data_IF_371327654737
#
_entry.id   IF_371327654737
#
_cell.length_a   1.000
_cell.length_b   1.000
_cell.length_c   1.000
_cell.angle_alpha   90.00
_cell.angle_beta   90.00
_cell.angle_gamma   90.00
#
_symmetry.space_group_name_H-M   'P 1'
#
loop_
_entity.id
_entity.type
_entity.pdbx_description
1 polymer ?
#
# COMPACT_ATOMS: atom_id res chain seq x y z
N UNK A 1 6.21 -39.47 -10.19
CA UNK A 1 6.50 -38.68 -9.14
C UNK A 1 5.22 -37.04 -9.50
N UNK A 2 4.95 -36.90 -8.64
CA UNK A 2 4.13 -35.33 -8.70
C UNK A 2 4.85 -34.63 -9.04
N UNK A 3 4.84 -33.90 -10.00
CA UNK A 3 5.42 -32.78 -10.02
C UNK A 3 5.31 -31.77 -9.22
N UNK A 4 6.04 -31.12 -8.88
CA UNK A 4 6.02 -29.88 -7.42
C UNK A 4 5.77 -29.00 -8.12
N UNK A 5 4.29 -28.25 -8.02
CA UNK A 5 4.16 -26.73 -8.72
C UNK A 5 4.65 -25.35 -7.39
N UNK A 6 5.57 -25.58 -8.39
CA UNK A 6 6.52 -24.30 -7.37
C UNK A 6 6.39 -22.95 -8.06
N UNK A 7 5.58 -22.56 -8.90
CA UNK A 7 5.39 -21.26 -9.47
C UNK A 7 3.82 -20.84 -9.87
N UNK A 8 3.51 -19.72 -9.69
CA UNK A 8 1.91 -19.17 -10.07
C UNK A 8 1.63 -19.92 -11.81
N UNK A 9 3.07 -19.55 -12.61
CA UNK A 9 2.40 -19.88 -14.06
C UNK A 9 2.08 -21.71 -13.72
N UNK A 10 2.87 -22.54 -13.21
CA UNK A 10 2.69 -23.97 -13.04
C UNK A 10 1.45 -24.27 -12.62
N UNK A 11 1.22 -23.43 -11.57
CA UNK A 11 0.04 -23.61 -10.60
C UNK A 11 -0.96 -23.22 -12.00
N UNK A 12 -1.09 -22.30 -12.95
CA UNK A 12 -2.50 -21.88 -13.50
C UNK A 12 -2.46 -22.87 -14.67
N UNK A 13 -1.23 -23.65 -15.07
CA UNK A 13 -1.10 -24.39 -16.10
C UNK A 13 -1.70 -25.90 -15.72
N UNK A 14 -1.34 -26.62 -14.33
CA UNK A 14 -2.03 -27.73 -13.56
C UNK A 14 -3.35 -26.89 -13.19
N UNK A 15 -3.82 -26.03 -13.02
CA UNK A 15 -5.68 -26.33 -12.66
C UNK A 15 -6.18 -25.92 -14.55
N UNK A 16 -5.95 -25.16 -14.92
CA UNK A 16 -6.18 -25.53 -16.74
C UNK A 16 -6.20 -27.03 -16.95
N UNK A 17 -5.22 -27.68 -17.28
CA UNK A 17 -5.12 -29.07 -17.22
C UNK A 17 -6.53 -29.77 -16.51
N UNK A 18 -6.33 -29.66 -15.29
CA UNK A 18 -7.36 -30.60 -14.12
C UNK A 18 -8.79 -30.17 -14.20
N UNK A 19 -9.00 -28.50 -15.09
CA UNK A 19 -10.34 -28.58 -15.16
C UNK A 19 -10.94 -28.77 -16.37
N UNK A 20 -9.58 -29.15 -17.98
CA UNK A 20 -10.01 -29.29 -19.03
C UNK A 20 -10.35 -30.90 -18.73
N UNK A 21 -10.09 -31.47 -17.70
CA UNK A 21 -10.27 -33.10 -17.73
C UNK A 21 -11.12 -33.24 -17.05
N UNK A 22 -11.92 -32.08 -16.62
CA UNK A 22 -13.01 -32.63 -15.42
C UNK A 22 -12.55 -32.72 -14.38
N UNK A 23 -11.41 -33.19 -13.62
CA UNK A 23 -10.90 -32.99 -12.35
C UNK A 23 -11.16 -31.58 -11.87
N UNK A 24 -11.17 -32.13 -10.42
CA UNK A 24 -11.35 -30.89 -9.57
C UNK A 24 -9.77 -30.16 -8.69
N UNK A 25 -9.91 -29.10 -8.78
CA UNK A 25 -8.55 -28.02 -9.08
C UNK A 25 -8.28 -27.81 -7.11
N UNK A 26 -9.27 -27.92 -6.86
CA UNK A 26 -8.83 -27.02 -5.44
C UNK A 26 -7.73 -27.96 -4.70
N UNK A 27 -7.44 -28.77 -4.71
CA UNK A 27 -6.28 -29.75 -3.83
C UNK A 27 -5.10 -28.59 -4.61
N UNK A 28 -5.30 -28.99 -5.69
CA UNK A 28 -3.80 -28.05 -6.46
C UNK A 28 -3.75 -26.72 -5.89
N UNK A 29 -4.46 -26.20 -5.63
CA UNK A 29 -4.67 -24.17 -5.67
C UNK A 29 -4.54 -24.31 -4.22
N UNK A 30 -4.84 -25.28 -3.13
CA UNK A 30 -4.91 -25.48 -1.37
C UNK A 30 -3.28 -25.55 -1.03
N UNK A 31 -2.62 -26.29 -1.75
CA UNK A 31 -1.81 -27.26 -1.53
C UNK A 31 0.07 -26.10 -2.21
N UNK A 32 -0.37 -25.16 -3.13
CA UNK A 32 0.51 -24.72 -3.45
C UNK A 32 0.21 -23.34 -2.89
N UNK A 33 -0.37 -22.74 -2.15
CA UNK A 33 -0.91 -21.47 -1.21
C UNK A 33 -0.01 -22.36 -0.02
N UNK A 34 -0.72 -23.27 1.12
CA UNK A 34 0.06 -23.62 1.83
C UNK A 34 1.48 -23.95 1.84
N UNK A 35 2.24 -24.78 0.72
CA UNK A 35 3.82 -24.42 0.21
C UNK A 35 3.85 -23.00 0.54
N UNK A 36 3.79 -22.45 -0.47
CA UNK A 36 4.64 -20.95 -0.47
C UNK A 36 4.07 -19.97 1.02
N UNK A 37 3.39 -20.32 1.73
CA UNK A 37 3.07 -19.39 2.93
C UNK A 37 3.97 -20.33 3.89
N UNK A 38 4.20 -21.54 3.99
CA UNK A 38 5.10 -22.27 4.71
C UNK A 38 6.83 -21.73 4.27
N UNK A 39 7.17 -21.53 3.24
CA UNK A 39 8.34 -21.07 2.71
C UNK A 39 8.31 -19.33 2.68
N UNK A 40 7.50 -18.91 3.65
CA UNK A 40 7.96 -17.42 3.51
C UNK A 40 7.46 -16.65 2.22
N UNK A 41 6.91 -16.89 1.18
CA UNK A 41 6.80 -16.36 0.17
C UNK A 41 5.70 -16.19 -0.47
N UNK A 42 4.99 -14.76 0.34
CA UNK A 42 3.74 -14.45 0.02
C UNK A 42 3.44 -14.44 -1.36
N UNK A 43 2.09 -14.19 -2.22
CA UNK A 43 1.49 -13.67 -2.71
C UNK A 43 1.59 -11.93 -3.02
N UNK A 44 1.66 -11.12 -4.33
CA UNK A 44 2.14 -11.56 -5.46
C UNK A 44 3.36 -12.48 -5.37
N UNK A 45 3.15 -13.29 -6.26
CA UNK A 45 4.78 -13.92 -7.10
C UNK A 45 5.34 -12.72 -7.88
N UNK A 46 6.93 -12.55 -7.82
CA UNK A 46 7.83 -11.61 -8.57
C UNK A 46 8.55 -13.23 -9.40
N UNK A 47 8.91 -13.01 -10.52
CA UNK A 47 9.59 -13.69 -10.88
C UNK A 47 10.31 -12.51 -12.36
N UNK A 48 11.56 -12.17 -11.59
CA UNK A 48 12.60 -11.04 -12.43
C UNK A 48 11.41 -10.21 -12.61
N UNK A 49 10.93 -9.19 -13.66
CA UNK A 49 10.00 -7.97 -13.61
C UNK A 49 9.05 -8.36 -13.71
N UNK A 50 8.43 -9.87 -14.24
CA UNK A 50 6.71 -10.10 -14.30
C UNK A 50 6.58 -10.49 -12.61
N UNK A 51 5.31 -9.98 -12.70
CA UNK A 51 4.31 -10.28 -11.20
C UNK A 51 3.51 -10.74 -11.37
N UNK A 52 2.74 -12.03 -11.24
CA UNK A 52 1.31 -12.40 -10.84
C UNK A 52 1.15 -12.30 -9.39
N UNK A 53 -0.33 -11.70 -9.48
CA UNK A 53 -1.36 -11.46 -8.85
C UNK A 53 -2.40 -12.86 -8.81
N UNK A 54 -2.43 -13.15 -7.77
CA UNK A 54 -3.61 -14.50 -7.90
C UNK A 54 -5.05 -13.88 -6.52
N UNK A 55 -5.67 -14.19 -6.90
CA UNK A 55 -7.44 -14.31 -6.59
C UNK A 55 -8.06 -15.08 -6.44
N UNK A 56 -7.93 -16.02 -5.18
CA UNK A 56 -8.92 -16.64 -4.98
C UNK A 56 -10.47 -16.58 -4.23
N UNK A 57 -11.35 -17.09 -5.21
CA UNK A 57 -12.49 -16.94 -4.51
C UNK A 57 -13.41 -17.59 -3.97
N UNK A 58 -13.96 -17.56 -3.22
CA UNK A 58 -15.30 -18.68 -2.53
C UNK A 58 -15.76 -19.17 -3.77
N UNK A 59 -15.96 -20.84 -4.49
CA UNK A 59 -16.74 -21.28 -5.17
C UNK A 59 -17.75 -20.26 -6.32
N UNK A 60 -16.70 -19.66 -6.97
CA UNK A 60 -17.10 -18.55 -7.81
C UNK A 60 -18.62 -19.39 -8.92
N UNK A 61 -20.04 -18.60 -8.32
CA UNK A 61 -20.40 -18.59 -9.75
C UNK A 61 -19.95 -17.84 -11.01
N UNK A 62 -20.57 -18.34 -12.46
CA UNK A 62 -19.74 -17.97 -13.62
C UNK A 62 -20.05 -16.45 -13.90
N UNK A 63 -20.58 -15.81 -12.91
CA UNK A 63 -20.01 -14.01 -13.01
C UNK A 63 -19.74 -13.60 -12.20
N UNK A 64 -18.78 -14.11 -11.11
CA UNK A 64 -17.96 -13.28 -10.02
C UNK A 64 -16.75 -12.82 -11.03
N UNK A 65 -16.94 -11.33 -11.09
CA UNK A 65 -16.20 -10.15 -11.63
C UNK A 65 -15.08 -9.72 -10.53
N UNK A 66 -13.56 -9.95 -11.23
CA UNK A 66 -12.36 -9.65 -10.59
C UNK A 66 -11.68 -8.41 -10.95
N UNK A 67 -11.31 -7.43 -10.66
CA UNK A 67 -10.66 -6.00 -11.54
C UNK A 67 -9.75 -6.22 -10.44
N UNK A 68 -8.83 -6.26 -10.89
CA UNK A 68 -6.77 -5.28 -10.48
C UNK A 68 -7.20 -3.65 -10.25
N UNK A 69 -7.16 -3.25 -9.42
CA UNK A 69 -7.22 -1.77 -9.16
C UNK A 69 -5.90 -0.89 -7.93
N UNK A 70 -5.30 -0.38 -9.11
CA UNK A 70 -4.31 0.21 -8.26
C UNK A 70 -3.93 2.17 -7.92
N UNK A 71 -3.09 2.20 -7.04
CA UNK A 71 -3.00 3.67 -7.01
C UNK A 71 -2.43 4.27 -8.37
N UNK A 72 -1.34 3.54 -8.82
CA UNK A 72 -0.73 3.67 -10.01
C UNK A 72 -1.80 4.09 -11.51
N UNK A 73 -2.67 3.76 -11.65
CA UNK A 73 -3.63 3.72 -12.52
C UNK A 73 -5.14 4.10 -12.17
N UNK A 74 -4.94 5.05 -10.83
CA UNK A 74 -5.93 5.46 -10.60
C UNK A 74 -7.44 5.27 -9.41
N UNK A 75 -6.62 3.87 -9.64
CA UNK A 75 -7.92 3.29 -8.33
C UNK A 75 -9.19 2.61 -9.72
N UNK A 76 -8.59 2.34 -10.63
CA UNK A 76 -10.03 1.47 -11.44
C UNK A 76 -11.22 0.79 -10.72
N UNK A 77 -12.17 0.63 -11.28
CA UNK A 77 -12.94 -0.21 -10.67
C UNK A 77 -13.58 -1.48 -11.62
N UNK A 78 -13.48 -1.09 -13.05
CA UNK A 78 -14.39 -1.86 -14.21
C UNK A 78 -13.03 -2.68 -14.83
N UNK A 79 -12.07 -2.30 -15.24
CA UNK A 79 -10.72 -2.71 -15.79
C UNK A 79 -9.26 -2.49 -15.18
N UNK A 80 -8.25 -3.22 -14.86
CA UNK A 80 -8.19 -4.32 -16.02
C UNK A 80 -8.95 -5.64 -15.20
N UNK A 81 -9.79 -6.61 -15.53
CA UNK A 81 -9.93 -7.74 -15.13
C UNK A 81 -9.16 -8.57 -14.96
N UNK A 82 -9.38 -9.45 -14.08
CA UNK A 82 -8.92 -11.04 -13.44
C UNK A 82 -9.23 -12.22 -14.42
N UNK A 83 -8.01 -12.92 -15.37
CA UNK A 83 -8.46 -13.76 -15.95
C UNK A 83 -8.58 -15.12 -15.11
N UNK A 84 -10.10 -16.21 -15.36
CA UNK A 84 -10.39 -16.91 -14.32
C UNK A 84 -9.56 -18.15 -15.02
N UNK A 85 -9.40 -19.23 -14.09
CA UNK A 85 -8.24 -20.07 -14.94
C UNK A 85 -9.44 -21.46 -14.97
N UNK A 86 -10.43 -21.56 -15.97
CA UNK A 86 -11.38 -22.71 -16.44
C UNK A 86 -12.33 -22.08 -15.06
N UNK A 87 -13.05 -23.17 -14.78
CA UNK A 87 -14.23 -23.45 -13.90
C UNK A 87 -14.02 -23.00 -12.46
N UNK A 88 -12.31 -23.14 -12.16
CA UNK A 88 -12.14 -23.32 -10.65
C UNK A 88 -12.78 -21.92 -10.26
N UNK A 89 -11.98 -21.70 -8.58
CA UNK A 89 -12.18 -20.94 -7.94
C UNK A 89 -10.94 -19.54 -7.87
N UNK A 90 -9.70 -19.54 -9.11
CA UNK A 90 -8.65 -18.93 -9.37
C UNK A 90 -9.13 -17.94 -10.46
N UNK A 91 -8.41 -16.84 -9.81
CA UNK A 91 -7.82 -15.90 -10.45
C UNK A 91 -6.73 -15.24 -10.71
N UNK A 92 -6.08 -14.92 -12.42
CA UNK A 92 -5.16 -13.98 -11.71
C UNK A 92 -4.68 -12.86 -13.33
N UNK A 93 -3.71 -12.29 -12.71
CA UNK A 93 -3.40 -11.32 -13.58
C UNK A 93 -2.03 -10.92 -13.59
N UNK A 94 -1.23 -10.88 -14.51
CA UNK A 94 -0.03 -10.72 -15.14
C UNK A 94 0.40 -9.36 -15.25
N UNK A 95 1.52 -8.81 -14.46
CA UNK A 95 2.06 -7.45 -15.27
C UNK A 95 3.85 -7.55 -15.28
N UNK A 96 4.27 -6.58 -15.93
CA UNK A 96 6.00 -6.30 -15.86
C UNK A 96 6.11 -4.92 -15.31
N UNK A 97 6.78 -4.91 -14.70
CA UNK A 97 7.31 -3.69 -13.58
C UNK A 97 8.72 -3.11 -13.41
N UNK A 98 9.02 -2.20 -13.29
CA UNK A 98 10.08 -2.26 -13.09
C UNK A 98 10.37 -2.40 -11.51
N UNK A 99 11.91 -2.92 -11.46
CA UNK A 99 12.41 -3.73 -10.75
C UNK A 99 12.51 -2.83 -9.11
N UNK A 100 12.14 -1.47 -9.26
CA UNK A 100 12.15 -0.36 -7.59
C UNK A 100 10.81 -0.05 -7.84
N UNK A 101 9.68 -0.84 -8.22
CA UNK A 101 8.38 -0.22 -7.93
C UNK A 101 7.99 -0.70 -7.03
N UNK A 102 7.00 0.32 -6.51
CA UNK A 102 6.93 0.34 -4.93
C UNK A 102 5.50 1.09 -5.62
N UNK A 103 3.84 0.05 -4.79
CA UNK A 103 2.72 1.32 -4.88
C UNK A 103 1.62 -0.35 -4.53
N UNK A 104 0.57 0.59 -3.71
CA UNK A 104 -0.41 -0.09 -3.27
C UNK A 104 -1.57 -0.37 -4.19
N UNK A 105 -2.26 -1.67 -4.01
CA UNK A 105 -3.37 -2.31 -5.05
C UNK A 105 -4.24 -2.97 -4.13
N UNK A 106 -5.68 -3.67 -4.35
CA UNK A 106 -6.77 -4.14 -4.26
C UNK A 106 -7.06 -4.78 -5.57
N UNK A 107 -8.20 -5.88 -5.02
CA UNK A 107 -9.43 -5.86 -6.07
C UNK A 107 -10.54 -5.09 -5.36
N UNK A 108 -11.23 -5.25 -6.59
CA UNK A 108 -12.87 -5.06 -7.17
C UNK A 108 -13.57 -6.25 -7.26
N UNK A 109 -14.15 -6.69 -6.23
CA UNK A 109 -15.13 -8.27 -6.40
C UNK A 109 -16.28 -7.51 -6.62
N UNK A 110 -17.40 -7.94 -7.90
CA UNK A 110 -18.58 -7.61 -7.41
C UNK A 110 -18.50 -6.48 -6.94
N UNK A 111 -18.08 -5.61 -7.38
CA UNK A 111 -18.01 -4.18 -6.95
C UNK A 111 -17.60 -3.71 -5.32
N UNK A 112 -17.28 -4.57 -4.86
CA UNK A 112 -16.40 -4.83 -3.69
C UNK A 112 -15.51 -4.37 -3.69
N UNK A 113 -14.80 -3.55 -3.01
CA UNK A 113 -13.45 -3.22 -2.78
C UNK A 113 -12.84 -4.26 -1.63
N UNK A 114 -11.82 -4.90 -1.43
CA UNK A 114 -11.06 -6.32 -0.90
C UNK A 114 -9.66 -5.95 -1.10
N UNK A 115 -8.73 -6.19 0.14
CA UNK A 115 -7.34 -6.11 -0.03
C UNK A 115 -7.24 -7.78 -0.17
N UNK A 116 -5.60 -8.10 -1.32
CA UNK A 116 -5.39 -9.24 -1.63
C UNK A 116 -5.00 -10.23 -0.20
N UNK A 117 -5.82 -11.13 0.33
CA UNK A 117 -5.51 -11.97 1.43
C UNK A 117 -4.55 -13.00 1.46
N UNK A 118 -3.91 -13.12 0.31
CA UNK A 118 -2.69 -13.43 -0.03
C UNK A 118 -1.65 -13.17 0.36
N UNK A 119 -1.63 -12.20 0.40
CA UNK A 119 -0.75 -11.25 0.67
C UNK A 119 -0.78 -10.81 2.22
N UNK A 120 0.77 -10.89 2.87
CA UNK A 120 0.57 -10.33 4.41
C UNK A 120 0.82 -8.46 4.27
N UNK A 121 1.09 -8.29 3.46
CA UNK A 121 1.84 -6.94 3.40
C UNK A 121 0.42 -5.70 3.21
N UNK A 122 -0.21 -5.45 4.36
CA UNK A 122 -1.21 -4.59 4.18
C UNK A 122 -1.51 -2.95 4.91
N UNK A 123 -1.42 -2.53 4.04
CA UNK A 123 -1.33 -0.88 3.90
C UNK A 123 -2.67 -0.39 4.46
N UNK A 124 -2.59 0.63 5.50
CA UNK A 124 -3.97 1.40 6.03
C UNK A 124 -5.19 0.77 6.63
N UNK A 125 -5.00 0.65 7.71
CA UNK A 125 -6.17 -0.42 8.31
C UNK A 125 -7.27 0.17 8.35
N UNK A 126 -7.63 1.61 8.79
CA UNK A 126 -8.83 1.54 9.21
C UNK A 126 -9.56 2.35 8.48
N UNK A 127 -9.23 3.82 8.00
CA UNK A 127 -9.60 4.81 7.71
C UNK A 127 -10.35 4.60 6.14
N UNK A 128 -9.30 3.97 5.34
CA UNK A 128 -10.02 3.70 3.90
C UNK A 128 -10.10 2.05 3.46
N UNK A 129 -10.71 2.27 2.03
CA UNK A 129 -10.67 1.10 1.87
C UNK A 129 -9.63 -0.31 1.80
N UNK A 130 -9.51 -1.38 2.02
CA UNK A 130 -8.33 -2.22 2.22
C UNK A 130 -7.50 -2.06 1.21
N UNK A 131 -6.03 -2.21 1.41
CA UNK A 131 -5.39 -2.30 0.33
C UNK A 131 -3.94 -2.88 0.75
N UNK A 132 -3.26 -3.45 -0.63
CA UNK A 132 -2.42 -4.49 -0.12
C UNK A 132 -1.27 -4.05 -0.91
N UNK A 133 0.34 -3.39 -0.53
CA UNK A 133 1.14 -3.01 -0.70
C UNK A 133 2.56 -3.89 -1.67
N UNK A 134 2.26 -3.84 -2.99
CA UNK A 134 3.85 -4.13 -3.72
C UNK A 134 4.90 -3.29 -3.25
N UNK A 135 6.25 -4.14 -3.31
CA UNK A 135 7.57 -3.89 -3.37
C UNK A 135 8.32 -4.63 -4.21
N UNK A 136 8.64 -4.27 -5.42
CA UNK A 136 9.56 -4.95 -6.22
C UNK A 136 10.95 -5.26 -5.01
N UNK A 137 11.92 -6.20 -5.96
CA UNK A 137 13.17 -6.72 -4.99
C UNK A 137 14.33 -5.60 -5.04
N UNK A 138 13.85 -4.52 -6.07
CA UNK A 138 15.16 -3.25 -6.09
C UNK A 138 14.55 -2.10 -5.14
N UNK A 139 13.04 -2.24 -4.84
CA UNK A 139 12.69 -1.33 -3.94
C UNK A 139 13.26 -0.85 -2.83
N UNK A 140 13.84 0.41 -2.35
CA UNK A 140 14.37 0.46 -1.46
C UNK A 140 14.33 1.55 -0.94
N UNK A 141 13.25 1.82 0.70
CA UNK A 141 12.47 2.65 1.14
C UNK A 141 13.42 3.78 1.23
N UNK A 142 13.36 5.13 1.32
CA UNK A 142 14.02 6.34 1.54
C UNK A 142 14.82 6.18 3.15
N UNK A 143 15.60 6.44 3.63
CA UNK A 143 16.34 5.91 4.85
C UNK A 143 16.04 6.96 5.83
N UNK A 144 15.35 8.20 5.45
CA UNK A 144 14.84 8.90 6.46
C UNK A 144 13.76 8.80 6.77
N UNK A 145 12.82 7.79 6.35
CA UNK A 145 11.64 7.37 6.43
C UNK A 145 11.64 6.63 8.04
N UNK A 146 12.28 5.97 8.56
CA UNK A 146 12.37 5.12 9.86
C UNK A 146 13.06 5.92 10.59
N UNK A 147 12.06 5.95 11.98
CA UNK A 147 12.69 6.22 13.34
C UNK A 147 14.16 6.02 13.66
N UNK A 148 15.07 7.30 13.62
CA UNK A 148 16.20 6.50 14.48
C UNK A 148 16.43 6.78 15.52
N UNK A 149 16.66 5.80 16.42
CA UNK A 149 16.64 6.01 18.14
C UNK A 149 17.74 6.91 19.08
N UNK A 150 18.39 7.14 17.95
CA UNK A 150 19.23 8.06 18.17
C UNK A 150 19.12 9.96 17.87
N UNK A 151 18.01 9.99 16.96
CA UNK A 151 17.78 11.55 16.55
C UNK A 151 16.08 11.78 17.43
N UNK A 152 16.59 12.74 17.87
CA UNK A 152 15.43 13.01 19.27
C UNK A 152 13.93 13.58 18.16
N UNK A 153 12.83 13.57 18.20
CA UNK A 153 12.00 13.70 17.95
C UNK A 153 11.50 15.55 18.24
N UNK A 154 11.30 15.74 17.04
CA UNK A 154 10.49 17.09 17.43
C UNK A 154 9.25 17.14 18.45
N UNK A 155 8.76 18.06 18.62
CA UNK A 155 7.37 18.29 19.67
C UNK A 155 6.48 18.62 18.46
N UNK A 156 5.21 17.53 18.27
CA UNK A 156 4.09 18.11 17.24
C UNK A 156 2.66 18.61 18.55
N UNK A 157 2.28 19.97 17.99
CA UNK A 157 1.47 20.43 18.78
C UNK A 157 0.24 20.84 17.92
N UNK A 158 -1.07 20.20 18.57
CA UNK A 158 -2.77 20.51 17.86
C UNK A 158 -3.02 22.26 18.26
N UNK A 159 -3.30 22.87 17.02
CA UNK A 159 -3.90 24.19 17.85
C UNK A 159 -5.11 24.44 16.51
N UNK A 160 -6.13 24.77 17.48
CA UNK A 160 -7.43 25.50 16.57
C UNK A 160 -7.33 26.66 16.11
N UNK A 161 -7.47 26.40 15.05
CA UNK A 161 -7.48 27.95 14.23
C UNK A 161 -9.18 28.31 14.32
N UNK A 162 -9.70 29.57 14.44
CA UNK A 162 -10.96 30.03 13.80
C UNK A 162 -10.84 30.49 12.36
N UNK A 163 -11.40 30.51 11.05
CA UNK A 163 -10.82 30.75 9.94
C UNK A 163 -12.22 31.52 9.60
N UNK A 164 -12.26 33.20 9.63
CA UNK A 164 -12.73 33.81 9.36
C UNK A 164 -13.57 33.70 8.19
N UNK A 165 -12.36 33.86 7.18
CA UNK A 165 -12.31 33.49 5.69
C UNK A 165 -13.15 31.87 5.57
N UNK A 166 -13.41 30.96 5.95
CA UNK A 166 -13.63 30.00 5.74
C UNK A 166 -15.56 29.61 6.76
N UNK A 167 -15.25 30.67 7.39
CA UNK A 167 -16.53 30.29 8.83
C UNK A 167 -16.56 29.28 9.74
N UNK A 168 -15.25 28.42 10.01
CA UNK A 168 -15.26 27.44 10.88
C UNK A 168 -13.75 27.03 11.51
N UNK A 169 -14.02 26.36 12.66
CA UNK A 169 -12.55 26.24 13.23
C UNK A 169 -12.67 25.06 12.28
N UNK A 170 -10.71 24.77 12.67
CA UNK A 170 -9.84 23.95 11.81
C UNK A 170 -9.02 23.58 13.00
N UNK A 171 -8.43 22.57 13.03
CA UNK A 171 -7.67 21.89 13.73
C UNK A 171 -6.03 21.70 12.69
N UNK A 172 -5.17 22.39 13.22
CA UNK A 172 -3.75 22.60 12.59
C UNK A 172 -2.96 21.73 13.76
N UNK A 173 -1.54 21.01 12.92
CA UNK A 173 -0.81 20.50 13.39
C UNK A 173 0.29 21.42 13.46
N UNK A 174 1.37 22.16 14.49
CA UNK A 174 2.40 22.10 14.39
C UNK A 174 3.89 21.49 14.63
N UNK A 175 4.64 21.33 13.68
CA UNK A 175 5.75 20.52 14.64
C UNK A 175 6.89 21.64 14.45
N UNK A 176 7.79 21.04 15.55
CA UNK A 176 9.07 22.32 16.09
C UNK A 176 10.08 20.92 16.02
N UNK A 177 10.82 21.38 15.34
CA UNK A 177 11.95 20.37 15.12
C UNK A 177 13.05 20.25 16.43
N UNK A 178 13.99 19.12 16.91
CA UNK A 178 14.41 19.59 17.59
C UNK A 178 15.44 20.63 18.12
N UNK A 179 15.70 20.91 19.46
CA UNK A 179 16.27 22.48 19.39
C UNK A 179 15.88 23.37 19.65
N UNK A 180 14.10 23.53 18.89
CA UNK A 180 13.60 24.61 18.36
C UNK A 180 13.68 25.77 20.09
N UNK A 181 14.09 26.95 19.75
CA UNK A 181 13.87 28.17 20.62
C UNK A 181 13.78 29.28 19.88
N UNK A 182 11.97 29.49 20.58
CA UNK A 182 11.57 30.61 20.01
C UNK A 182 12.14 32.00 20.19
N UNK A 183 12.76 31.89 21.17
CA UNK A 183 13.31 33.37 21.83
C UNK A 183 15.28 33.48 21.37
N UNK A 184 15.53 32.47 20.53
CA UNK A 184 16.93 32.41 19.97
C UNK A 184 17.46 33.25 19.19
N UNK A 185 15.60 33.94 18.60
CA UNK A 185 16.00 34.99 17.43
C UNK A 185 16.01 34.65 16.22
N UNK A 186 16.18 33.46 16.12
CA UNK A 186 16.23 32.60 14.54
C UNK A 186 15.22 33.14 13.76
N UNK A 187 15.58 32.87 12.41
CA UNK A 187 14.45 33.05 11.72
C UNK A 187 14.29 31.37 11.10
N UNK A 188 13.15 30.89 11.52
CA UNK A 188 12.86 29.12 10.63
C UNK A 188 12.54 29.28 9.52
N UNK A 189 12.43 28.93 8.94
CA UNK A 189 11.74 28.17 7.47
C UNK A 189 10.59 28.03 7.74
N UNK A 190 9.60 27.68 7.42
CA UNK A 190 8.17 26.77 7.67
C UNK A 190 7.90 26.06 5.98
N UNK A 191 7.57 25.28 6.30
CA UNK A 191 6.83 23.88 5.29
C UNK A 191 5.51 24.02 5.34
N UNK A 192 4.19 23.83 4.77
CA UNK A 192 2.84 23.82 4.95
C UNK A 192 2.54 22.19 4.31
N UNK A 193 2.28 21.49 5.02
CA UNK A 193 1.49 20.03 4.32
C UNK A 193 -0.19 20.10 4.32
N UNK A 194 -0.68 19.96 3.24
CA UNK A 194 -1.96 20.62 3.04
C UNK A 194 -2.28 18.09 3.03
N UNK A 195 -3.45 18.28 3.47
CA UNK A 195 -3.89 16.54 4.03
C UNK A 195 -2.88 16.13 5.22
N UNK A 196 -2.53 17.15 5.52
CA UNK A 196 -1.78 16.92 6.97
C UNK A 196 -1.78 15.96 8.49
N UNK A 197 -2.71 15.31 8.19
CA UNK A 197 -3.21 14.08 8.92
C UNK A 197 -2.80 12.65 8.28
N UNK A 198 -2.84 12.86 6.73
CA UNK A 198 -1.96 11.81 5.84
C UNK A 198 -0.14 11.97 5.92
N UNK A 199 0.07 12.90 6.22
CA UNK A 199 1.80 12.98 6.22
C UNK A 199 2.07 12.87 8.06
N UNK A 200 1.64 12.84 8.70
CA UNK A 200 1.40 12.60 9.71
C UNK A 200 1.43 10.94 10.33
N UNK A 201 0.60 10.60 9.79
CA UNK A 201 -0.30 9.24 9.84
C UNK A 201 0.97 7.84 8.90
N UNK A 202 0.94 8.36 7.84
CA UNK A 202 1.28 7.72 6.92
C UNK A 202 2.23 7.74 6.32
N UNK A 203 2.87 9.13 6.20
CA UNK A 203 4.36 9.33 5.42
C UNK A 203 4.92 9.48 6.48
N UNK A 204 4.63 9.56 7.98
CA UNK A 204 5.74 9.23 8.61
C UNK A 204 6.25 10.78 8.54
N UNK A 205 6.03 11.86 7.97
CA UNK A 205 6.85 13.31 7.64
C UNK A 205 7.48 13.73 8.97
N UNK A 206 7.02 14.13 10.85
CA UNK A 206 7.66 14.39 11.24
C UNK A 206 9.30 13.92 11.42
N UNK A 207 9.33 12.42 11.73
CA UNK A 207 10.51 11.32 11.97
C UNK A 207 11.20 11.81 10.35
N UNK A 208 10.61 12.34 9.12
CA UNK A 208 11.61 12.00 8.32
C UNK A 208 12.31 13.55 7.98
N UNK A 209 11.52 14.63 8.89
CA UNK A 209 12.00 15.95 9.08
C UNK A 209 13.23 16.02 9.71
N UNK A 210 12.90 15.27 10.85
CA UNK A 210 13.95 14.99 11.96
C UNK A 210 15.26 14.33 11.65
N UNK A 211 15.27 13.32 11.19
CA UNK A 211 16.64 12.64 10.42
C UNK A 211 17.23 13.44 9.24
N UNK A 212 16.40 14.57 8.46
CA UNK A 212 16.91 15.11 7.41
C UNK A 212 17.52 16.23 8.08
N UNK A 213 16.96 16.92 9.26
CA UNK A 213 17.65 17.89 9.75
C UNK A 213 18.83 17.50 10.24
N UNK A 214 19.34 15.88 10.86
CA UNK A 214 20.16 15.58 11.60
C UNK A 214 21.39 15.37 10.81
N UNK A 215 20.90 14.69 9.61
CA UNK A 215 22.13 14.40 8.42
C UNK A 215 22.39 15.91 8.19
N UNK A 216 22.05 17.11 7.92
CA UNK A 216 22.39 18.37 7.79
C UNK A 216 21.98 17.86 6.64
N UNK A 217 20.72 17.85 5.80
CA UNK A 217 20.22 17.73 4.55
C UNK A 217 19.09 18.96 3.91
N UNK A 218 18.53 19.35 5.16
CA UNK A 218 17.97 20.62 5.11
C UNK A 218 18.17 21.13 6.82
N UNK A 219 18.46 22.75 6.52
CA UNK A 219 18.40 23.30 8.07
C UNK A 219 17.21 22.67 8.83
N UNK A 220 17.04 23.67 9.89
CA UNK A 220 15.76 23.37 10.85
C UNK A 220 14.47 24.34 10.56
N UNK A 221 13.65 23.75 10.33
CA UNK A 221 12.31 23.77 9.67
C UNK A 221 10.83 23.66 10.55
N UNK A 222 10.26 24.98 10.86
CA UNK A 222 8.90 24.47 11.64
C UNK A 222 7.65 23.63 10.70
N UNK A 223 7.30 22.49 10.64
CA UNK A 223 5.96 22.43 9.98
C UNK A 223 4.65 22.56 10.30
N UNK A 224 4.03 23.05 8.84
CA UNK A 224 2.46 23.29 9.63
C UNK A 224 1.80 22.04 9.02
N UNK A 225 0.89 21.52 9.59
CA UNK A 225 0.28 20.37 8.74
C UNK A 225 -1.20 20.75 8.94
N UNK A 226 -2.37 20.75 7.97
CA UNK A 226 -3.63 21.00 7.76
C UNK A 226 -4.42 19.99 6.89
N UNK A 227 -4.83 19.33 8.25
CA UNK A 227 -5.65 18.20 7.35
C UNK A 227 -7.06 19.18 7.17
N UNK A 228 -7.76 17.84 6.14
CA UNK A 228 -9.40 18.53 5.17
C UNK A 228 -10.34 18.40 6.69
N UNK A 229 -10.66 18.82 6.47
CA UNK A 229 -12.01 18.72 6.99
C UNK A 229 -13.34 17.98 6.19
N UNK A 230 -13.22 18.45 4.99
CA UNK A 230 -14.50 17.06 4.25
C UNK A 230 -13.58 17.19 2.49
N UNK A 231 -12.48 16.33 2.81
CA UNK A 231 -11.85 15.78 1.59
C UNK A 231 -12.54 15.66 -0.25
N UNK A 232 -14.16 15.63 0.28
CA UNK A 232 -15.23 16.20 -1.45
C UNK A 232 -15.67 17.56 -0.98
N UNK A 233 -14.90 18.56 -0.47
CA UNK A 233 -14.62 19.64 -0.77
C UNK A 233 -14.31 21.07 -0.84
N UNK A 234 -13.11 19.95 -0.18
CA UNK A 234 -11.59 21.14 -0.15
C UNK A 234 -10.97 20.14 -1.04
#
# INVERSE_FOLDING_TARGET
MVDIIDSAAALIAAVKEAEGAGRPSTGLIRDYLGRRRAAGRPSPEVAGDQVTFLYVGRRGGPSTRVVFSSERDGWPEDTPLLQRVGASALYYHVEHLDPAARFLYRYVVNGRRVADRLNPHQALKERWAPKSELCMPAYHPAPQRAPLPHIPDGQLTEHILASAALGQERAIYVWTPPGYDPAAGGDYAFVLFHDGDGYIEYAGAPAILANMIAAGQIPPVVAVFAPPVDRRRE
#
